data_IF_956245766522
#
_entry.id   IF_956245766522
#
_cell.length_a   1.000
_cell.length_b   1.000
_cell.length_c   1.000
_cell.angle_alpha   90.00
_cell.angle_beta   90.00
_cell.angle_gamma   90.00
#
_symmetry.space_group_name_H-M   'P 1'
#
loop_
_entity.id
_entity.type
_entity.pdbx_description
1 polymer ?
#
# COMPACT_ATOMS: atom_id res chain seq x y z
N UNK A 1 -6.31 23.43 -5.46
CA UNK A 1 -5.47 21.95 -4.88
C UNK A 1 -4.01 22.38 -4.53
N UNK A 2 -3.48 22.12 -3.85
CA UNK A 2 -2.36 22.04 -2.51
C UNK A 2 -1.01 22.41 -4.31
N UNK A 3 0.02 23.05 -4.38
CA UNK A 3 0.67 22.91 -4.93
C UNK A 3 1.21 21.30 -5.31
N UNK A 4 1.71 21.06 -3.77
CA UNK A 4 2.34 19.92 -4.01
C UNK A 4 1.84 18.66 -4.09
N UNK A 5 0.80 18.44 -3.92
CA UNK A 5 -0.40 17.43 -4.30
C UNK A 5 -0.33 17.59 -5.81
N UNK A 6 -0.27 18.77 -6.78
CA UNK A 6 -0.44 18.83 -8.22
C UNK A 6 0.73 18.13 -8.80
N UNK A 7 2.06 18.96 -8.14
CA UNK A 7 2.99 18.32 -8.45
C UNK A 7 3.28 17.03 -8.90
N UNK A 8 2.94 16.58 -7.37
CA UNK A 8 3.45 15.00 -7.36
C UNK A 8 1.74 14.08 -8.57
N UNK A 9 0.65 14.57 -8.74
CA UNK A 9 0.03 14.39 -9.64
C UNK A 9 0.85 14.16 -11.22
N UNK A 10 1.61 14.89 -11.15
CA UNK A 10 2.17 14.95 -12.57
C UNK A 10 3.26 14.13 -13.17
N UNK A 11 3.39 13.20 -11.71
CA UNK A 11 4.25 12.10 -11.91
C UNK A 11 5.83 12.62 -12.09
N UNK A 12 6.29 13.55 -11.83
CA UNK A 12 7.57 14.51 -11.94
C UNK A 12 8.27 14.33 -10.40
N UNK A 13 7.52 14.33 -9.48
CA UNK A 13 7.97 14.53 -8.30
C UNK A 13 7.41 14.01 -7.35
N UNK A 14 7.84 13.45 -6.08
CA UNK A 14 6.91 13.08 -4.87
C UNK A 14 6.36 15.04 -3.85
N UNK A 15 5.59 14.45 -3.22
CA UNK A 15 4.79 15.64 -2.50
C UNK A 15 6.25 16.53 -1.60
N UNK A 16 6.76 15.61 -0.89
CA UNK A 16 7.93 15.97 0.10
C UNK A 16 9.14 16.64 -1.04
N UNK A 17 9.58 16.23 -2.18
CA UNK A 17 10.07 16.27 -3.10
C UNK A 17 9.61 17.78 -3.73
N UNK A 18 8.30 18.07 -3.96
CA UNK A 18 7.70 19.10 -4.52
C UNK A 18 7.98 20.15 -3.31
N UNK A 19 7.39 20.20 -1.99
CA UNK A 19 7.73 21.15 -0.91
C UNK A 19 9.29 21.44 -1.18
N UNK A 20 10.68 20.79 -1.21
CA UNK A 20 11.85 20.84 -1.57
C UNK A 20 11.79 22.42 -2.49
N UNK A 21 11.22 21.74 -3.97
CA UNK A 21 11.46 22.78 -5.30
C UNK A 21 11.13 23.40 -5.19
N UNK A 22 10.24 24.04 -4.16
CA UNK A 22 8.97 25.18 -4.11
C UNK A 22 10.19 26.29 -3.05
N UNK A 23 10.47 25.86 -1.68
CA UNK A 23 11.77 26.26 -1.16
C UNK A 23 12.94 26.56 -2.32
N UNK A 24 12.93 25.88 -3.05
CA UNK A 24 14.58 26.28 -3.65
C UNK A 24 13.76 27.32 -4.56
N UNK A 25 12.67 27.89 -4.95
CA UNK A 25 12.14 28.96 -5.62
C UNK A 25 12.22 28.03 -7.28
N UNK A 26 11.98 27.21 -7.11
CA UNK A 26 12.26 26.56 -8.88
C UNK A 26 10.57 26.30 -9.09
N UNK A 27 9.60 26.98 -8.47
CA UNK A 27 7.84 26.60 -8.68
C UNK A 27 7.58 27.72 -8.88
N UNK A 28 6.58 28.05 -10.16
CA UNK A 28 5.72 29.72 -10.40
C UNK A 28 4.37 28.56 -10.47
N UNK A 29 3.26 29.51 -10.11
CA UNK A 29 2.04 29.48 -10.48
C UNK A 29 1.69 30.87 -11.03
N UNK A 30 1.46 30.77 -12.26
CA UNK A 30 0.67 32.08 -13.01
C UNK A 30 2.03 33.11 -13.28
N UNK A 31 3.35 31.98 -12.91
CA UNK A 31 4.63 33.51 -13.18
C UNK A 31 4.83 34.00 -11.40
N UNK A 32 4.41 33.87 -11.04
CA UNK A 32 4.79 34.18 -9.65
C UNK A 32 5.43 32.79 -8.57
N UNK A 33 6.17 33.26 -7.78
CA UNK A 33 7.38 32.18 -6.93
C UNK A 33 5.94 31.41 -6.08
N UNK A 34 5.73 30.33 -6.02
CA UNK A 34 4.99 29.43 -5.60
C UNK A 34 5.90 29.25 -3.56
N UNK A 35 4.51 29.01 -2.75
CA UNK A 35 4.79 28.64 -1.00
C UNK A 35 4.70 27.43 -1.20
N UNK A 36 5.28 26.87 -0.07
CA UNK A 36 4.22 25.94 0.75
C UNK A 36 3.42 25.84 1.07
N UNK A 37 2.45 24.93 0.29
CA UNK A 37 0.82 25.70 1.01
C UNK A 37 0.31 26.12 0.12
N UNK A 38 0.69 26.83 -1.13
CA UNK A 38 -0.37 27.60 -2.07
C UNK A 38 -0.87 26.79 -2.96
N UNK A 39 -2.05 27.31 -3.11
CA UNK A 39 -3.31 26.64 -4.12
C UNK A 39 -3.24 26.91 -5.47
N UNK A 40 -3.41 25.42 -6.32
CA UNK A 40 -3.63 25.35 -7.65
C UNK A 40 -5.15 25.44 -7.77
N UNK A 41 -5.27 26.50 -8.60
CA UNK A 41 -7.08 26.46 -9.44
C UNK A 41 -7.15 26.12 -10.64
N UNK A 42 -8.25 25.92 -10.81
CA UNK A 42 -8.48 25.23 -12.58
C UNK A 42 -8.00 26.30 -13.50
N UNK A 43 -7.76 26.71 -14.54
CA UNK A 43 -6.57 27.06 -15.85
C UNK A 43 -5.03 27.75 -14.73
N UNK A 44 -5.08 27.07 -13.76
CA UNK A 44 -3.61 28.05 -13.44
C UNK A 44 -2.57 26.96 -14.14
N UNK A 45 -1.83 27.75 -14.68
CA UNK A 45 0.30 27.63 -15.41
C UNK A 45 0.46 27.77 -14.28
N UNK A 46 1.06 26.13 -13.96
CA UNK A 46 2.12 25.71 -13.48
C UNK A 46 3.65 25.45 -13.61
N UNK A 47 4.99 26.05 -13.25
CA UNK A 47 5.71 25.57 -14.15
C UNK A 47 6.71 25.56 -12.99
N UNK A 48 8.00 24.32 -13.58
CA UNK A 48 8.87 23.94 -12.59
C UNK A 48 10.59 23.99 -13.75
N UNK A 49 11.09 25.23 -13.13
CA UNK A 49 12.16 25.81 -13.77
C UNK A 49 12.09 26.58 -14.78
N UNK A 50 10.73 27.16 -15.20
CA UNK A 50 10.57 27.91 -15.86
C UNK A 50 9.99 27.16 -16.94
N UNK A 51 9.37 25.85 -16.93
CA UNK A 51 8.43 25.23 -18.01
C UNK A 51 7.38 24.81 -17.45
N UNK A 52 6.29 24.70 -18.27
CA UNK A 52 4.94 24.13 -18.07
C UNK A 52 4.86 22.73 -17.40
N UNK A 53 4.18 22.56 -16.34
CA UNK A 53 3.88 20.86 -16.31
C UNK A 53 2.86 20.72 -16.33
N UNK A 54 1.87 19.79 -16.58
CA UNK A 54 0.75 19.11 -17.07
C UNK A 54 0.16 18.12 -16.43
N UNK A 55 -0.73 18.08 -15.72
CA UNK A 55 -1.41 16.66 -15.28
C UNK A 55 -2.11 15.88 -16.54
N UNK A 56 -1.15 15.00 -17.15
CA UNK A 56 -1.60 14.34 -18.07
C UNK A 56 -1.19 12.85 -18.11
N UNK A 57 -1.14 12.25 -16.52
CA UNK A 57 -0.73 10.90 -16.93
C UNK A 57 -2.22 10.01 -16.42
N UNK A 58 -1.68 9.15 -17.26
CA UNK A 58 -2.61 8.14 -17.56
C UNK A 58 -2.36 7.00 -15.89
N UNK A 59 -4.04 7.12 -15.11
CA UNK A 59 -3.73 6.21 -13.51
C UNK A 59 -3.65 4.31 -13.67
N UNK A 60 -2.60 4.21 -13.39
CA UNK A 60 -2.11 2.62 -12.89
C UNK A 60 -2.79 2.08 -12.14
N UNK A 61 -3.05 0.96 -11.80
CA UNK A 61 -3.50 0.03 -11.00
C UNK A 61 -2.90 -1.12 -10.94
N UNK A 62 -1.89 -1.45 -10.01
CA UNK A 62 -0.95 -3.49 -10.47
C UNK A 62 -1.56 -3.39 -9.20
N UNK A 63 -1.10 -4.66 -9.33
CA UNK A 63 -1.03 -6.19 -8.70
C UNK A 63 0.55 -7.15 -8.26
N UNK A 64 0.64 -6.70 -7.49
CA UNK A 64 2.74 -7.43 -7.32
C UNK A 64 2.29 -8.42 -6.55
N UNK A 65 2.96 -10.02 -6.78
CA UNK A 65 3.19 -10.54 -5.98
C UNK A 65 4.85 -10.61 -5.52
N UNK A 66 5.04 -10.04 -4.36
CA UNK A 66 6.02 -8.69 -3.74
C UNK A 66 6.93 -10.72 -3.24
N UNK A 67 7.83 -10.79 -3.75
CA UNK A 67 8.78 -11.46 -3.00
C UNK A 67 9.53 -11.30 -1.34
N UNK A 68 9.69 -12.29 -0.51
CA UNK A 68 10.55 -12.13 0.40
C UNK A 68 11.82 -11.00 0.21
N UNK A 69 12.53 -10.10 1.08
CA UNK A 69 13.75 -9.68 0.44
C UNK A 69 13.90 -8.14 0.12
N UNK A 70 12.77 -7.79 -0.51
CA UNK A 70 12.05 -6.78 -1.27
C UNK A 70 11.04 -5.59 0.42
N UNK A 71 11.51 -4.74 0.22
CA UNK A 71 11.72 -3.54 1.26
C UNK A 71 10.25 -2.62 0.70
N UNK A 72 9.22 -2.61 1.17
CA UNK A 72 8.00 -2.01 1.02
C UNK A 72 8.33 -0.55 1.52
N UNK A 73 8.79 0.52 0.08
CA UNK A 73 9.18 1.92 0.43
C UNK A 73 9.74 2.53 -1.42
N UNK A 74 9.24 3.73 -1.41
CA UNK A 74 9.89 4.54 -2.26
C UNK A 74 10.94 5.26 -2.20
N UNK A 75 11.69 5.05 -1.51
CA UNK A 75 12.78 5.30 -0.92
C UNK A 75 14.10 4.61 -1.93
N UNK A 76 14.59 5.40 -3.13
CA UNK A 76 15.64 4.65 -4.43
C UNK A 76 16.59 4.66 -3.33
N UNK A 77 17.40 5.14 -2.32
CA UNK A 77 18.61 4.57 -1.70
C UNK A 77 18.50 3.17 -1.43
N UNK A 78 17.39 3.08 -1.06
CA UNK A 78 17.02 1.97 0.02
C UNK A 78 17.42 0.74 -0.99
N UNK A 79 18.42 -0.16 -1.00
CA UNK A 79 18.66 -1.55 -2.01
C UNK A 79 17.56 -2.41 -1.99
N UNK A 80 16.90 -2.92 -3.21
CA UNK A 80 16.01 -3.72 -3.05
C UNK A 80 14.52 -3.01 -2.68
N UNK A 81 13.97 -1.89 -2.61
CA UNK A 81 13.21 -1.35 -2.71
C UNK A 81 12.35 -1.56 -3.72
N UNK A 82 10.57 -1.26 -3.67
CA UNK A 82 9.40 -1.98 -4.41
C UNK A 82 9.58 -1.39 -5.46
N UNK A 83 9.51 -0.25 -5.86
CA UNK A 83 9.67 1.17 -7.24
C UNK A 83 10.46 0.38 -8.24
N UNK A 84 11.85 0.50 -7.96
CA UNK A 84 12.66 -0.42 -8.71
C UNK A 84 12.80 -1.70 -9.03
N UNK A 85 12.32 -2.49 -8.36
CA UNK A 85 11.69 -3.54 -8.21
C UNK A 85 10.91 -4.06 -9.56
N UNK A 86 9.51 -3.51 -9.58
CA UNK A 86 8.87 -3.28 -10.49
C UNK A 86 9.48 -2.84 -11.50
N UNK A 87 9.91 -1.75 -11.47
CA UNK A 87 10.73 -0.96 -12.67
C UNK A 87 9.51 -0.60 -13.67
N UNK A 88 8.18 0.25 -13.29
CA UNK A 88 7.70 0.69 -14.09
C UNK A 88 7.94 2.17 -14.94
N UNK A 89 7.30 2.41 -15.80
CA UNK A 89 8.14 3.86 -16.34
C UNK A 89 7.27 5.00 -15.73
N UNK A 90 6.24 5.12 -15.52
CA UNK A 90 5.40 5.52 -14.53
C UNK A 90 5.81 5.93 -12.88
N UNK A 91 5.61 6.80 -12.73
CA UNK A 91 6.19 7.38 -11.09
C UNK A 91 5.09 6.95 -9.87
N UNK A 92 5.13 4.87 -9.67
CA UNK A 92 4.52 4.78 -8.90
C UNK A 92 4.99 4.60 -7.55
N UNK A 93 4.11 3.96 -6.52
CA UNK A 93 4.14 3.87 -5.53
C UNK A 93 3.20 2.92 -4.52
N UNK A 94 3.73 2.23 -3.20
CA UNK A 94 2.99 1.30 -2.44
C UNK A 94 1.67 1.34 -2.34
N UNK A 95 0.45 1.16 -1.96
CA UNK A 95 -0.52 1.15 -1.37
C UNK A 95 -0.57 0.29 0.05
N UNK A 96 -0.29 0.63 1.18
CA UNK A 96 0.46 0.05 2.18
C UNK A 96 1.14 -0.39 2.32
N UNK A 97 2.03 -1.40 3.37
CA UNK A 97 3.30 -2.07 3.31
C UNK A 97 2.88 -3.67 3.53
N UNK A 98 3.72 -4.27 3.01
CA UNK A 98 4.42 -5.99 3.23
C UNK A 98 5.53 -5.72 4.10
N UNK A 99 6.10 -6.54 5.07
CA UNK A 99 7.14 -6.36 5.51
C UNK A 99 8.28 -7.14 4.44
N UNK A 100 9.47 -6.88 5.09
CA UNK A 100 10.47 -7.56 4.38
C UNK A 100 10.69 -9.04 4.25
N UNK A 101 10.35 -9.66 5.42
CA UNK A 101 10.40 -10.92 5.34
C UNK A 101 9.19 -11.50 4.99
N UNK A 102 8.13 -10.96 4.24
CA UNK A 102 6.96 -11.18 4.15
C UNK A 102 6.45 -11.12 2.56
N UNK A 103 5.17 -12.04 1.73
CA UNK A 103 5.45 -12.07 0.60
C UNK A 103 3.99 -11.71 -0.18
N UNK A 104 3.56 -12.25 -0.96
CA UNK A 104 2.22 -12.11 -1.67
C UNK A 104 1.70 -10.52 -2.57
N UNK A 105 0.32 -10.63 -1.87
CA UNK A 105 0.03 -9.32 -2.61
C UNK A 105 0.21 -8.22 -1.96
N UNK A 106 0.69 -7.25 -2.98
CA UNK A 106 0.96 -5.73 -2.72
C UNK A 106 0.33 -4.68 -3.81
N UNK A 107 -0.57 -3.71 -3.56
CA UNK A 107 -0.86 -3.25 -4.83
C UNK A 107 -0.03 -1.79 -4.74
N UNK A 108 0.24 -1.33 -6.12
CA UNK A 108 0.88 -0.09 -6.09
C UNK A 108 0.18 0.47 -7.25
N UNK A 109 0.36 1.78 -7.31
CA UNK A 109 -0.88 2.84 -8.16
C UNK A 109 0.20 4.50 -7.78
N UNK A 110 -0.18 5.23 -9.09
CA UNK A 110 0.35 6.45 -9.25
C UNK A 110 -1.23 7.57 -8.92
N UNK A 111 -1.91 6.93 -8.21
CA UNK A 111 -3.31 7.68 -7.77
C UNK A 111 -3.07 7.55 -6.32
N UNK A 112 -2.72 8.77 -5.91
CA UNK A 112 -2.57 9.04 -4.42
C UNK A 112 -4.12 9.47 -3.59
N UNK A 113 -5.17 10.09 -4.63
CA UNK A 113 -6.62 9.51 -3.78
C UNK A 113 -6.95 8.31 -3.56
N UNK A 114 -6.32 7.26 -4.15
CA UNK A 114 -7.46 5.90 -3.55
C UNK A 114 -6.28 5.66 -2.57
N UNK A 115 -4.82 5.37 -2.08
CA UNK A 115 -4.22 5.18 -0.79
C UNK A 115 -5.40 5.33 0.16
N UNK A 116 -5.61 6.63 0.16
CA UNK A 116 -6.28 6.72 2.31
C UNK A 116 -7.53 5.97 2.14
N UNK A 117 -8.17 6.19 1.02
CA UNK A 117 -9.42 5.19 1.12
C UNK A 117 -9.53 3.78 1.05
N UNK A 118 -8.39 3.10 0.66
CA UNK A 118 -7.62 1.86 0.87
C UNK A 118 -7.50 1.72 2.82
N UNK A 119 -6.78 2.60 2.58
CA UNK A 119 -5.94 1.88 4.00
C UNK A 119 -6.53 2.78 5.51
N UNK A 120 -7.18 3.62 5.41
CA UNK A 120 -8.05 4.03 6.58
C UNK A 120 -8.38 2.53 7.19
N UNK A 121 -8.24 2.85 8.73
CA UNK A 121 -8.95 1.74 9.41
C UNK A 121 -10.40 1.88 9.30
N UNK A 122 -10.70 2.70 9.98
CA UNK A 122 -12.27 3.12 9.36
C UNK A 122 -13.46 2.69 8.57
N UNK A 123 -12.30 2.50 7.63
CA UNK A 123 -13.20 1.80 6.76
C UNK A 123 -13.29 0.05 6.50
N UNK A 124 -12.98 -0.91 7.15
CA UNK A 124 -12.80 -1.70 7.64
C UNK A 124 -12.81 -2.88 6.03
N UNK A 125 -11.76 -2.45 5.64
CA UNK A 125 -11.13 -3.64 4.46
C UNK A 125 -10.28 -4.51 5.10
N UNK A 126 -11.05 -5.49 4.53
CA UNK A 126 -10.17 -6.90 4.94
C UNK A 126 -8.85 -7.28 4.05
N UNK A 127 -8.28 -8.04 4.42
CA UNK A 127 -6.54 -8.42 3.93
C UNK A 127 -6.86 -9.55 4.81
N UNK A 128 -6.45 -11.11 3.58
CA UNK A 128 -6.15 -12.44 3.84
C UNK A 128 -4.60 -12.70 3.55
N UNK A 129 -4.71 -13.70 4.97
CA UNK A 129 -3.25 -13.98 4.60
C UNK A 129 -3.12 -15.60 5.15
N UNK A 130 -2.38 -16.40 4.26
CA UNK A 130 -1.89 -17.58 4.95
C UNK A 130 -0.53 -17.40 5.65
N UNK A 131 -0.83 -17.96 6.51
CA UNK A 131 0.54 -18.03 7.42
C UNK A 131 0.89 -19.61 8.20
N UNK A 132 2.17 -20.04 7.96
CA UNK A 132 2.90 -21.19 8.29
C UNK A 132 3.60 -20.37 10.10
N UNK A 133 4.09 -21.23 10.92
CA UNK A 133 4.43 -21.58 12.46
C UNK A 133 5.21 -21.93 12.47
N UNK A 134 6.22 -22.37 13.64
CA UNK A 134 6.91 -23.16 13.75
C UNK A 134 5.84 -24.72 14.16
N UNK A 135 5.82 -24.79 15.15
CA UNK A 135 5.02 -25.74 15.62
C UNK A 135 3.36 -25.82 15.28
N UNK A 136 2.99 -27.17 15.80
CA UNK A 136 1.34 -27.19 15.28
C UNK A 136 0.40 -26.51 16.00
N UNK A 137 -0.17 -26.17 15.25
CA UNK A 137 -1.54 -25.21 15.35
C UNK A 137 -3.05 -26.02 16.18
N UNK A 138 -2.79 -25.65 17.90
CA UNK A 138 -4.33 -26.26 18.51
C UNK A 138 -5.55 -25.54 18.43
N UNK A 139 -6.24 -25.30 18.59
CA UNK A 139 -7.62 -25.23 18.60
C UNK A 139 -7.77 -23.69 19.83
N UNK A 140 -7.06 -24.41 21.12
CA UNK A 140 -6.57 -22.98 21.96
C UNK A 140 -6.11 -22.17 21.03
N UNK A 141 -4.84 -22.66 20.40
CA UNK A 141 -4.02 -21.30 19.30
C UNK A 141 -5.60 -20.27 18.25
N UNK A 142 -6.80 -21.30 17.82
CA UNK A 142 -7.18 -20.45 17.00
C UNK A 142 -8.12 -19.77 17.17
N UNK A 143 -8.36 -20.52 18.59
CA UNK A 143 -9.69 -19.66 19.40
C UNK A 143 -9.30 -17.93 20.39
N UNK A 144 -7.98 -18.19 20.54
CA UNK A 144 -7.25 -17.06 20.71
C UNK A 144 -6.91 -15.67 19.89
N UNK A 145 -6.35 -16.58 19.19
CA UNK A 145 -5.68 -15.78 17.55
C UNK A 145 -7.15 -14.94 16.85
N UNK A 146 -8.54 -15.73 17.06
CA UNK A 146 -9.60 -15.11 16.59
C UNK A 146 -10.37 -14.24 17.58
N UNK A 147 -10.34 -13.98 18.81
CA UNK A 147 -10.94 -13.56 19.82
C UNK A 147 -9.82 -11.96 19.98
N UNK A 148 -9.28 -11.93 19.40
CA UNK A 148 -7.79 -10.62 19.99
C UNK A 148 -6.71 -10.85 20.74
N UNK A 149 -5.68 -10.56 20.71
CA UNK A 149 -4.47 -10.60 21.25
C UNK A 149 -4.04 -9.26 21.42
N UNK A 150 -3.62 -9.36 22.83
CA UNK A 150 -2.56 -7.70 23.11
C UNK A 150 -1.48 -7.92 22.52
N UNK A 151 -1.14 -6.92 21.65
CA UNK A 151 0.26 -6.43 21.08
C UNK A 151 0.32 -5.06 21.09
N UNK A 152 1.38 -4.36 21.53
CA UNK A 152 2.04 -2.80 21.20
C UNK A 152 0.92 -2.28 22.40
N UNK A 153 0.54 -2.69 23.44
CA UNK A 153 -0.10 -1.69 24.02
C UNK A 153 -1.40 -1.67 24.05
N UNK A 154 -1.86 -2.51 23.06
CA UNK A 154 -3.55 -2.56 22.98
C UNK A 154 -4.56 -3.83 22.42
N UNK A 155 -5.52 -4.29 22.42
CA UNK A 155 -5.59 -5.83 22.34
C UNK A 155 -6.61 -5.61 20.64
N UNK A 156 -5.61 -6.51 19.52
CA UNK A 156 -6.01 -6.60 18.18
C UNK A 156 -7.50 -6.85 18.15
N UNK A 157 -8.46 -6.22 17.27
CA UNK A 157 -9.24 -6.88 17.12
C UNK A 157 -10.27 -7.96 16.62
N UNK A 158 -11.33 -8.35 16.81
CA UNK A 158 -11.61 -10.06 17.08
C UNK A 158 -11.69 -9.95 15.12
N UNK A 159 -10.82 -11.34 14.38
CA UNK A 159 -10.80 -11.76 13.13
C UNK A 159 -11.05 -12.99 12.59
N UNK A 160 -11.44 -13.53 11.64
CA UNK A 160 -11.30 -14.90 11.54
C UNK A 160 -10.26 -15.65 11.27
N UNK A 161 -9.92 -16.79 12.29
CA UNK A 161 -8.96 -17.41 11.57
C UNK A 161 -9.14 -19.10 11.48
N UNK A 162 -9.10 -19.74 10.75
CA UNK A 162 -9.04 -21.13 10.37
C UNK A 162 -7.44 -21.89 9.85
N UNK A 163 -7.90 -23.00 10.27
CA UNK A 163 -6.49 -23.96 10.50
C UNK A 163 -7.02 -24.72 8.96
N UNK A 164 -5.70 -24.63 8.31
CA UNK A 164 -5.65 -24.90 6.60
C UNK A 164 -4.77 -26.38 6.79
N UNK A 165 -3.76 -26.71 7.96
CA UNK A 165 -3.44 -27.52 8.02
C UNK A 165 -2.26 -27.92 9.56
N UNK A 166 -1.94 -28.73 10.06
CA UNK A 166 -1.21 -28.57 11.07
C UNK A 166 -0.34 -27.25 11.63
N UNK A 167 0.50 -26.90 10.67
CA UNK A 167 1.28 -25.74 10.85
C UNK A 167 1.03 -24.46 10.03
N UNK A 168 -0.50 -24.26 9.56
CA UNK A 168 -1.08 -23.08 8.31
C UNK A 168 -2.15 -22.65 8.82
N UNK A 169 -2.47 -21.78 9.09
CA UNK A 169 -3.64 -21.40 8.99
C UNK A 169 -3.96 -20.01 8.39
N UNK A 170 -5.12 -19.90 8.20
CA UNK A 170 -6.03 -18.59 7.15
C UNK A 170 -6.18 -16.97 8.31
N UNK A 171 -5.86 -16.32 8.07
CA UNK A 171 -6.69 -15.18 9.07
C UNK A 171 -6.78 -13.82 7.69
N UNK A 172 -7.93 -13.30 8.23
CA UNK A 172 -8.29 -11.85 7.59
C UNK A 172 -8.48 -11.22 8.62
N UNK A 173 -7.90 -10.33 8.18
CA UNK A 173 -7.64 -8.76 9.31
C UNK A 173 -8.45 -7.56 8.47
N UNK A 174 -9.44 -6.32 9.36
CA UNK A 174 -9.48 -5.44 8.68
C UNK A 174 -8.39 -4.48 9.49
N UNK A 175 -7.97 -4.77 10.49
CA UNK A 175 -6.76 -3.88 10.87
C UNK A 175 -5.08 -3.75 10.17
N UNK A 176 -4.62 -2.93 10.71
CA UNK A 176 -2.80 -3.26 9.86
C UNK A 176 -2.10 -2.71 10.61
N UNK A 177 -1.97 -3.18 11.84
CA UNK A 177 -1.25 -2.59 13.07
C UNK A 177 0.48 -2.97 12.59
N UNK A 178 1.73 -2.09 13.16
CA UNK A 178 2.53 -2.53 12.75
C UNK A 178 2.96 -4.78 12.90
N UNK A 179 3.33 -5.19 12.19
CA UNK A 179 3.90 -6.51 12.32
C UNK A 179 2.65 -7.36 12.70
N UNK A 180 1.45 -6.78 12.99
CA UNK A 180 0.44 -7.67 13.43
C UNK A 180 0.01 -9.40 13.44
N UNK A 181 0.33 -9.67 12.51
CA UNK A 181 0.59 -11.28 12.48
C UNK A 181 1.59 -11.82 13.44
N UNK A 182 3.07 -11.45 12.98
CA UNK A 182 3.92 -11.91 13.91
C UNK A 182 4.31 -11.73 15.18
N UNK A 183 3.56 -10.56 15.78
CA UNK A 183 3.29 -9.99 17.03
C UNK A 183 2.11 -10.66 17.76
N UNK A 184 1.07 -10.96 17.31
CA UNK A 184 -0.24 -12.07 17.64
C UNK A 184 0.43 -13.36 17.40
N UNK A 185 1.19 -14.16 16.77
CA UNK A 185 1.90 -15.02 16.61
C UNK A 185 2.50 -15.67 17.99
N UNK A 186 3.95 -14.52 18.05
CA UNK A 186 4.81 -14.38 19.38
C UNK A 186 4.10 -14.57 20.75
N UNK A 187 2.93 -13.40 20.99
CA UNK A 187 2.28 -13.31 21.95
C UNK A 187 1.91 -14.63 22.11
N UNK A 188 1.25 -15.44 21.68
CA UNK A 188 0.59 -16.93 22.20
C UNK A 188 1.97 -17.86 21.82
N UNK A 189 2.85 -17.47 21.59
CA UNK A 189 4.18 -18.73 22.06
C UNK A 189 4.80 -19.20 20.52
N UNK A 190 4.06 -18.62 19.21
CA UNK A 190 4.14 -19.42 18.48
C UNK A 190 5.33 -18.71 17.21
N UNK A 191 6.01 -18.71 16.50
CA UNK A 191 7.13 -18.07 15.37
C UNK A 191 6.54 -18.28 13.64
N UNK A 192 6.02 -17.05 13.33
CA UNK A 192 6.06 -17.35 11.99
C UNK A 192 7.45 -17.75 11.14
N UNK A 193 6.91 -18.70 10.34
CA UNK A 193 7.97 -19.19 9.06
C UNK A 193 7.48 -18.72 7.50
N UNK A 194 6.85 -18.28 7.56
CA UNK A 194 6.00 -17.84 6.48
C UNK A 194 4.99 -17.01 6.64
N UNK A 195 4.57 -15.86 5.81
CA UNK A 195 3.55 -15.23 5.51
C UNK A 195 3.51 -14.56 4.44
N UNK A 196 2.33 -14.94 3.53
CA UNK A 196 2.06 -14.45 2.46
C UNK A 196 0.48 -14.02 2.45
N UNK A 197 0.41 -12.20 2.03
CA UNK A 197 -0.81 -11.92 1.84
C UNK A 197 -2.01 -12.35 0.48
N UNK A 198 -2.67 -12.53 0.37
CA UNK A 198 -3.64 -13.53 -0.90
C UNK A 198 -4.60 -12.51 -1.24
N UNK A 199 -4.96 -11.86 -0.53
CA UNK A 199 -6.60 -10.87 -1.04
C UNK A 199 -6.35 -9.58 0.03
N UNK A 200 -6.79 -8.45 -0.86
CA UNK A 200 -6.78 -6.81 -0.74
C UNK A 200 -8.31 -6.70 -1.18
N UNK A 201 -9.59 -6.91 -0.37
CA UNK A 201 -10.52 -6.56 -0.55
C UNK A 201 -11.12 -7.35 -1.27
N UNK A 202 -10.92 -6.88 -2.98
CA UNK A 202 -11.87 -7.50 -4.00
C UNK A 202 -10.83 -8.28 -4.64
N UNK A 203 -9.08 -7.88 -4.90
CA UNK A 203 -8.17 -8.45 -5.38
C UNK A 203 -7.65 -9.45 -4.76
N UNK A 204 -7.57 -10.13 -5.68
CA UNK A 204 -6.98 -11.63 -5.32
C UNK A 204 -5.30 -11.74 -5.93
N UNK A 205 -4.59 -12.48 -5.17
CA UNK A 205 -3.34 -12.50 -5.86
C UNK A 205 -3.33 -14.03 -7.12
N UNK A 206 -4.17 -14.70 -6.98
CA UNK A 206 -4.28 -15.56 -7.79
C UNK A 206 -3.45 -16.23 -8.29
N UNK A 207 -2.98 -16.49 -9.67
CA UNK A 207 -1.84 -17.49 -9.89
C UNK A 207 -0.69 -16.26 -10.54
N UNK A 208 -1.01 -15.26 -10.02
CA UNK A 208 0.24 -14.21 -10.08
C UNK A 208 1.76 -15.15 -9.44
N UNK A 209 3.12 -15.30 -10.05
CA UNK A 209 3.64 -16.36 -9.88
C UNK A 209 4.42 -15.07 -9.24
N UNK A 210 5.17 -15.24 -8.09
CA UNK A 210 6.38 -14.63 -7.05
C UNK A 210 6.89 -13.74 -8.19
N UNK A 211 7.33 -12.11 -7.56
CA UNK A 211 8.31 -11.76 -8.38
C UNK A 211 7.30 -10.99 -9.62
N UNK A 212 6.26 -11.30 -9.96
CA UNK A 212 5.43 -10.88 -10.99
C UNK A 212 4.60 -9.66 -10.83
N UNK A 213 4.02 -8.92 -11.33
CA UNK A 213 3.57 -7.75 -11.46
C UNK A 213 2.68 -7.54 -13.15
N UNK A 214 1.45 -7.25 -12.18
CA UNK A 214 0.25 -7.37 -13.44
C UNK A 214 -1.00 -5.71 -13.38
N UNK A 215 -1.21 -5.11 -13.91
CA UNK A 215 -2.70 -4.34 -14.28
C UNK A 215 -3.47 -4.92 -13.48
N UNK A 216 -4.16 -4.05 -13.07
CA UNK A 216 -5.35 -4.65 -12.30
C UNK A 216 -6.62 -4.83 -13.97
N UNK A 217 -7.07 -5.46 -13.88
CA UNK A 217 -8.36 -6.03 -14.64
C UNK A 217 -9.46 -5.14 -14.64
N UNK A 218 -9.90 -4.79 -15.55
CA UNK A 218 -10.96 -3.62 -15.76
C UNK A 218 -12.51 -3.93 -14.56
N UNK A 219 -12.62 -5.62 -15.12
CA UNK A 219 -13.31 -5.88 -13.45
C UNK A 219 -13.36 -5.50 -12.02
N UNK A 220 -11.81 -5.75 -11.75
CA UNK A 220 -10.90 -5.84 -10.46
C UNK A 220 -11.29 -3.92 -9.97
N UNK A 221 -11.36 -3.01 -10.89
CA UNK A 221 -10.78 -1.54 -10.81
C UNK A 221 -12.20 -1.39 -10.77
N UNK A 222 -13.36 -1.59 -11.47
CA UNK A 222 -14.84 -1.16 -11.69
C UNK A 222 -15.29 -1.65 -10.13
N UNK A 223 -14.89 -3.06 -9.61
CA UNK A 223 -15.56 -3.42 -8.54
C UNK A 223 -14.53 -2.58 -7.45
N UNK A 224 -13.37 -2.62 -7.27
CA UNK A 224 -12.47 -1.64 -5.84
C UNK A 224 -13.38 -0.23 -5.86
N UNK A 225 -13.32 0.41 -6.85
CA UNK A 225 -14.16 1.68 -6.95
C UNK A 225 -15.08 1.74 -6.65
N UNK A 226 -16.34 0.93 -6.96
CA UNK A 226 -17.30 0.49 -5.95
C UNK A 226 -17.67 0.48 -4.78
N UNK A 227 -17.00 -0.52 -4.56
CA UNK A 227 -16.57 -0.72 -3.00
C UNK A 227 -15.60 0.52 -2.21
N UNK A 228 -14.74 1.16 -2.54
CA UNK A 228 -14.04 2.28 -1.81
C UNK A 228 -15.33 4.01 -2.12
N UNK A 229 -16.02 3.68 -3.08
CA UNK A 229 -17.40 4.79 -3.77
C UNK A 229 -16.37 6.20 -4.03
N UNK A 230 -15.05 5.63 -4.98
CA UNK A 230 -14.19 6.25 -5.44
C UNK A 230 -14.46 6.66 -6.64
N UNK A 231 -14.06 7.70 -7.55
CA UNK A 231 -13.78 7.71 -8.86
C UNK A 231 -13.11 8.41 -9.33
N UNK A 232 -12.27 8.09 -10.32
CA UNK A 232 -10.58 8.33 -10.59
C UNK A 232 -10.95 9.57 -11.22
N UNK A 233 -10.10 10.59 -10.98
CA UNK A 233 -10.35 11.61 -11.74
C UNK A 233 -9.29 11.67 -12.94
#
# INVERSE_FOLDING_TARGET
>A
MRINKYLSETGIISRRGADKWIAEGKVTINGEPATVGSQVENGDIVCVDGKEVKKEQQLVYIALNKPVGITSTTERHIKGNVVDFVNHPLRIFHIGRLDKESEGLLLLTNDGDIVNKILRAENHHEKEYIVQVDKPITEQFINKMGAGVDILDTTTLPCYVEKISDKVFKIILEQGLNRQIRRMCSALGYSVKRLQRIRIMNIKLGNLKVGQWRDLTDKEQVELFKLLNYTPK
#
